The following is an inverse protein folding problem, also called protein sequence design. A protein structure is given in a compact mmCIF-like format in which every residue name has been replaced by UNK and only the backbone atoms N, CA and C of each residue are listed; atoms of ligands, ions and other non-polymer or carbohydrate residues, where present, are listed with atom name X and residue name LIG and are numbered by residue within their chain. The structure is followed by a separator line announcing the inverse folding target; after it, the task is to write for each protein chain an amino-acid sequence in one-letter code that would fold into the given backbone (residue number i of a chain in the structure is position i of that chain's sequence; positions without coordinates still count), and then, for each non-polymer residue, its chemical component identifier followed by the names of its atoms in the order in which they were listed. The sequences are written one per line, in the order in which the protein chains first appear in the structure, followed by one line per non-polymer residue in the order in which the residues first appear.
data_IF_209183305845
#
_entry.id   IF_209183305845
#
_cell.length_a   1.000
_cell.length_b   1.000
_cell.length_c   1.000
_cell.angle_alpha   90.00
_cell.angle_beta   90.00
_cell.angle_gamma   90.00
#
_symmetry.space_group_name_H-M   'P 1'
#
loop_
_entity.id
_entity.type
_entity.pdbx_description
1 polymer ?
#
# COMPACT_ATOMS: atom_id res chain seq x y z
N UNK A 1 -9.47 -20.52 22.39
CA UNK A 1 -9.75 -19.92 21.15
C UNK A 1 -8.04 -20.12 20.27
N UNK A 2 -8.42 -21.05 19.07
CA UNK A 2 -7.26 -20.85 18.23
C UNK A 2 -7.65 -19.27 16.90
N UNK A 3 -6.68 -18.55 17.59
CA UNK A 3 -6.55 -17.03 16.84
C UNK A 3 -6.66 -17.77 15.13
N UNK A 4 -7.98 -17.19 14.57
CA UNK A 4 -7.66 -17.23 13.11
C UNK A 4 -6.34 -16.12 12.42
N UNK A 5 -5.87 -16.86 11.71
CA UNK A 5 -4.86 -16.04 10.89
C UNK A 5 -5.46 -15.23 10.13
N UNK A 6 -4.95 -14.01 10.03
CA UNK A 6 -5.43 -12.63 9.35
C UNK A 6 -5.24 -13.56 7.70
N UNK A 7 -6.27 -13.74 6.93
CA UNK A 7 -5.81 -14.49 5.39
C UNK A 7 -5.54 -13.39 4.07
N UNK A 8 -6.77 -12.37 4.26
CA UNK A 8 -6.45 -11.06 3.04
C UNK A 8 -6.12 -10.04 4.22
N UNK A 9 -5.77 -8.84 3.38
CA UNK A 9 -6.26 -7.35 3.47
C UNK A 9 -6.26 -6.18 2.81
N UNK A 10 -6.64 -5.55 2.54
CA UNK A 10 -7.07 -4.25 2.17
C UNK A 10 -6.35 -2.87 2.49
N UNK A 11 -5.62 -2.27 1.79
CA UNK A 11 -4.80 -1.45 1.93
C UNK A 11 -4.99 0.03 0.75
N UNK A 12 -5.60 1.09 1.28
CA UNK A 12 -5.99 2.48 0.97
C UNK A 12 -4.83 3.03 0.68
N UNK A 13 -4.54 3.68 -0.39
CA UNK A 13 -3.76 4.54 -0.51
C UNK A 13 -3.97 6.04 -1.45
N UNK A 14 -4.03 6.85 -0.14
CA UNK A 14 -5.28 8.21 -0.44
C UNK A 14 -3.77 9.34 -1.27
N UNK A 15 -3.08 9.13 -0.12
CA UNK A 15 -1.82 10.31 -0.27
C UNK A 15 -0.71 10.22 -0.91
N UNK A 16 -0.41 11.26 -2.18
CA UNK A 16 0.51 11.08 -3.44
C UNK A 16 1.84 11.26 -2.58
N UNK A 17 2.07 11.78 -0.78
CA UNK A 17 3.37 11.92 -1.14
C UNK A 17 4.06 10.78 -0.45
N UNK A 18 5.46 10.92 -0.58
CA UNK A 18 6.42 9.97 -0.74
C UNK A 18 5.76 9.45 0.59
N UNK A 19 5.85 10.27 2.05
CA UNK A 19 5.78 9.82 3.47
C UNK A 19 4.02 9.21 3.28
N UNK A 20 2.96 9.26 2.88
CA UNK A 20 1.79 8.50 2.36
C UNK A 20 1.86 7.09 1.92
N UNK A 21 2.56 6.96 0.83
CA UNK A 21 2.59 5.80 0.03
C UNK A 21 3.63 5.13 0.16
N UNK A 22 4.77 5.27 1.09
CA UNK A 22 5.49 4.64 1.34
C UNK A 22 5.42 3.42 2.36
N UNK A 23 4.51 3.70 3.85
CA UNK A 23 4.02 2.69 4.47
C UNK A 23 3.11 2.05 3.94
N UNK A 24 2.06 2.28 2.70
CA UNK A 24 1.40 1.60 2.58
C UNK A 24 1.90 0.32 1.45
N UNK A 25 3.10 0.74 0.85
CA UNK A 25 3.83 -0.29 0.07
C UNK A 25 4.30 -1.54 1.34
N UNK A 26 5.24 -0.65 2.11
CA UNK A 26 5.86 -1.73 3.47
C UNK A 26 4.96 -2.48 3.88
N UNK A 27 3.88 -1.86 4.97
CA UNK A 27 2.58 -3.11 4.38
C UNK A 27 1.94 -4.11 3.84
N UNK A 28 2.01 -3.62 2.57
CA UNK A 28 1.91 -4.62 1.64
C UNK A 28 2.54 -5.71 1.57
N UNK A 29 4.08 -5.22 1.59
CA UNK A 29 5.23 -6.22 1.25
C UNK A 29 5.10 -7.46 2.77
N UNK A 30 5.36 -7.04 4.02
CA UNK A 30 4.88 -7.57 4.73
C UNK A 30 3.94 -8.51 5.17
N UNK A 31 2.24 -7.72 4.80
CA UNK A 31 1.74 -9.06 4.87
C UNK A 31 2.26 -10.31 3.62
N UNK A 32 2.26 -9.61 2.63
CA UNK A 32 2.61 -10.97 1.38
C UNK A 32 4.04 -11.98 1.98
N UNK A 33 4.97 -11.33 2.89
CA UNK A 33 5.67 -12.28 3.69
C UNK A 33 5.15 -12.68 4.67
N UNK A 34 3.81 -12.85 5.14
CA UNK A 34 3.72 -14.01 5.94
C UNK A 34 2.78 -14.44 5.32
N UNK A 35 2.00 -14.61 4.25
CA UNK A 35 1.52 -15.28 3.39
C UNK A 35 0.18 -14.72 3.09
N UNK A 36 -0.35 -13.40 3.69
CA UNK A 36 -1.22 -12.98 3.57
C UNK A 36 -1.60 -12.30 2.18
N UNK A 37 -2.65 -12.44 1.74
CA UNK A 37 -3.41 -11.60 0.86
C UNK A 37 -3.00 -9.95 1.19
N UNK A 38 -2.68 -9.28 -0.25
CA UNK A 38 -2.77 -7.62 -0.47
C UNK A 38 -3.28 -7.22 -1.37
N UNK A 39 -4.27 -6.60 -1.18
CA UNK A 39 -4.96 -5.93 -2.55
C UNK A 39 -4.58 -4.45 -2.19
N UNK A 40 -4.37 -3.48 -2.78
CA UNK A 40 -3.76 -1.91 -2.78
C UNK A 40 -5.05 -1.18 -3.87
N UNK A 41 -5.35 -0.64 -3.03
CA UNK A 41 -6.48 0.32 -3.77
C UNK A 41 -5.94 1.98 -3.71
N UNK A 42 -5.14 2.69 -4.89
CA UNK A 42 -4.79 3.92 -5.34
C UNK A 42 -5.74 5.07 -5.62
N UNK A 43 -6.29 5.76 -4.96
CA UNK A 43 -7.58 6.48 -5.31
C UNK A 43 -6.69 7.65 -4.72
N UNK A 44 -7.49 9.48 -5.40
CA UNK A 44 -6.90 10.85 -5.08
C UNK A 44 -5.95 11.04 -5.41
N UNK A 45 -4.55 11.49 -4.68
CA UNK A 45 -3.62 11.61 -5.14
C UNK A 45 -2.58 10.66 -4.78
N UNK A 46 -3.17 9.53 -4.21
CA UNK A 46 -2.31 7.92 -4.21
C UNK A 46 -2.03 7.52 -5.41
N UNK A 47 -2.85 7.77 -6.45
CA UNK A 47 -2.65 7.62 -7.51
C UNK A 47 -1.03 8.36 -9.04
N UNK A 48 -0.49 9.11 -8.03
CA UNK A 48 0.42 9.71 -8.45
C UNK A 48 1.76 8.33 -8.27
N UNK A 49 1.24 7.58 -7.44
CA UNK A 49 2.47 6.85 -7.27
C UNK A 49 2.51 5.71 -8.11
N UNK A 50 1.38 5.51 -8.92
CA UNK A 50 1.60 4.23 -9.61
C UNK A 50 1.42 4.74 -11.33
N UNK A 51 1.35 6.31 -11.20
CA UNK A 51 1.79 6.90 -12.56
C UNK A 51 2.79 6.97 -12.67
N UNK A 52 3.22 5.96 -14.45
CA UNK A 52 4.88 6.40 -14.81
C UNK A 52 5.62 7.33 -15.18
N UNK A 53 4.74 8.73 -15.27
CA UNK A 53 5.25 9.91 -15.08
C UNK A 53 5.32 10.92 -14.04
N UNK A 54 4.68 10.34 -12.75
CA UNK A 54 4.93 11.10 -11.69
C UNK A 54 5.56 10.33 -10.49
N UNK A 55 5.85 9.08 -10.71
CA UNK A 55 5.78 8.47 -9.06
C UNK A 55 7.56 7.99 -9.50
N UNK A 56 8.08 8.85 -10.05
CA UNK A 56 9.78 9.31 -9.66
C UNK A 56 10.12 10.70 -8.77
N UNK A 57 8.62 11.22 -8.84
CA UNK A 57 8.50 12.98 -8.47
C UNK A 57 7.59 13.19 -7.05
N UNK A 58 7.84 12.16 -6.72
CA UNK A 58 6.94 12.06 -5.07
C UNK A 58 7.94 12.67 -4.28
N UNK A 59 7.39 13.65 -3.23
CA UNK A 59 8.12 14.19 -2.23
C UNK A 59 7.66 13.93 -0.79
N UNK A 60 8.54 14.09 0.59
CA UNK A 60 7.86 13.97 1.84
C UNK A 60 7.38 15.68 2.03
#
# INVERSE_FOLDING_TARGET
MSEEKIKKVSIIISHGSLDGVYPGLIMANGARMEGIEANLFFTFFGLEAILKKRMDSLKV
#
